data_IF_058490901561
#
_entry.id   IF_058490901561
#
_cell.length_a   1.000
_cell.length_b   1.000
_cell.length_c   1.000
_cell.angle_alpha   90.00
_cell.angle_beta   90.00
_cell.angle_gamma   90.00
#
_symmetry.space_group_name_H-M   'P 1'
#
loop_
_entity.id
_entity.type
_entity.pdbx_description
1 polymer ?
#
# COMPACT_ATOMS: atom_id res chain seq x y z
N UNK A 1 -6.03 16.60 8.69
CA UNK A 1 -4.79 16.42 8.86
C UNK A 1 -4.55 15.39 9.68
N UNK A 2 -5.09 13.88 8.82
CA UNK A 2 -5.43 12.54 8.95
C UNK A 2 -4.27 11.67 8.19
N UNK A 3 -3.78 11.85 7.37
CA UNK A 3 -3.86 10.69 5.91
C UNK A 3 -2.83 10.04 5.98
N UNK A 4 -1.20 10.98 6.83
CA UNK A 4 -0.41 10.21 6.94
C UNK A 4 -0.57 8.85 7.89
N UNK A 5 -1.91 9.12 8.93
CA UNK A 5 -1.91 7.83 9.91
C UNK A 5 -2.37 6.80 9.65
N UNK A 6 -2.99 6.77 8.68
CA UNK A 6 -3.51 5.79 7.67
C UNK A 6 -2.59 4.75 7.58
N UNK A 7 -1.26 5.08 7.07
CA UNK A 7 -0.44 3.71 7.13
C UNK A 7 -0.32 2.88 7.94
N UNK A 8 -0.15 3.44 9.23
CA UNK A 8 -0.27 2.63 10.56
C UNK A 8 -1.60 1.62 10.38
N UNK A 9 -2.64 1.50 10.02
CA UNK A 9 -3.34 0.51 9.51
C UNK A 9 -2.80 -0.82 8.74
N UNK A 10 -1.97 -0.88 7.62
CA UNK A 10 -1.99 -1.59 6.78
C UNK A 10 -1.68 -2.74 7.53
N UNK A 11 -1.40 -3.93 6.95
CA UNK A 11 -0.83 -5.39 7.83
C UNK A 11 0.46 -5.14 7.70
N UNK A 12 1.03 -6.01 8.96
CA UNK A 12 2.64 -5.86 9.06
C UNK A 12 3.39 -5.95 7.60
N UNK A 13 3.24 -7.28 6.75
CA UNK A 13 3.61 -7.55 5.62
C UNK A 13 3.99 -6.82 4.95
N UNK A 14 2.74 -6.09 4.60
CA UNK A 14 2.85 -5.15 3.56
C UNK A 14 3.67 -3.91 3.88
N UNK A 15 3.35 -3.35 4.92
CA UNK A 15 4.26 -2.20 5.62
C UNK A 15 5.88 -2.36 5.49
N UNK A 16 6.14 -3.43 5.71
CA UNK A 16 7.38 -4.18 5.35
C UNK A 16 7.96 -4.05 3.86
N UNK A 17 6.96 -4.40 2.88
CA UNK A 17 6.94 -4.93 1.37
C UNK A 17 7.35 -2.98 1.26
N UNK A 18 6.05 -2.32 1.57
CA UNK A 18 6.29 -0.81 1.03
C UNK A 18 7.70 0.14 1.32
N UNK A 19 8.22 -0.36 2.49
CA UNK A 19 9.50 0.29 3.40
C UNK A 19 10.86 -0.53 2.05
N UNK A 20 10.66 -1.32 1.78
CA UNK A 20 11.27 -1.63 1.23
C UNK A 20 11.28 -1.34 -0.74
N UNK A 21 10.26 -0.85 -1.41
CA UNK A 21 9.76 -0.44 -2.34
C UNK A 21 10.83 0.53 -3.26
N UNK A 22 11.76 0.15 -4.27
CA UNK A 22 12.40 0.58 -5.06
C UNK A 22 11.63 1.86 -5.95
N UNK A 23 11.64 2.84 -6.14
CA UNK A 23 11.36 3.72 -7.08
C UNK A 23 12.44 4.01 -8.31
N UNK A 24 11.49 3.85 -9.31
CA UNK A 24 12.60 3.79 -10.79
C UNK A 24 12.58 5.21 -10.77
N UNK A 25 13.81 5.37 -11.49
CA UNK A 25 13.54 7.30 -12.27
C UNK A 25 12.37 7.06 -13.17
N UNK A 26 11.64 8.27 -12.73
CA UNK A 26 10.55 8.55 -13.61
C UNK A 26 8.94 7.71 -13.76
N UNK A 27 8.96 7.15 -13.01
CA UNK A 27 7.86 6.21 -12.45
C UNK A 27 7.07 6.21 -11.28
N UNK A 28 6.17 6.47 -11.15
CA UNK A 28 5.80 6.30 -9.37
C UNK A 28 4.95 5.51 -9.47
N UNK A 29 5.46 3.94 -8.74
CA UNK A 29 4.85 2.83 -9.34
C UNK A 29 3.48 2.04 -8.25
N UNK A 30 3.68 3.39 -7.09
CA UNK A 30 2.79 3.15 -6.21
C UNK A 30 2.60 4.37 -5.76
N UNK A 31 0.99 4.94 -5.99
CA UNK A 31 0.59 6.52 -5.42
C UNK A 31 0.26 6.39 -3.92
N UNK A 32 0.43 7.70 -3.41
CA UNK A 32 -0.32 7.17 -1.94
C UNK A 32 -1.68 6.83 -1.68
N UNK A 33 -2.43 7.26 -2.90
CA UNK A 33 -4.22 7.07 -2.67
C UNK A 33 -4.23 5.48 -2.97
N UNK A 34 -3.45 4.77 -3.84
CA UNK A 34 -3.60 3.27 -3.99
C UNK A 34 -3.22 2.38 -2.54
N UNK A 35 -2.40 3.31 -1.92
CA UNK A 35 -1.59 2.62 -0.50
C UNK A 35 -3.26 2.85 0.76
N UNK A 36 -3.78 3.93 0.40
CA UNK A 36 -4.69 4.50 1.33
C UNK A 36 -5.96 3.19 1.10
N UNK A 37 -6.32 3.10 -0.02
CA UNK A 37 -7.29 2.16 -0.20
C UNK A 37 -6.99 0.82 0.26
N UNK A 38 -5.89 0.47 0.13
CA UNK A 38 -5.42 -0.50 0.56
C UNK A 38 -5.27 -0.66 1.83
N UNK A 39 -4.88 0.57 2.76
CA UNK A 39 -4.85 0.30 4.38
C UNK A 39 -6.37 0.51 4.84
N UNK A 40 -7.65 0.62 3.92
CA UNK A 40 -9.01 1.19 4.19
C UNK A 40 -9.80 -0.13 3.95
N UNK A 41 -9.33 -1.05 3.52
CA UNK A 41 -10.11 -2.06 2.55
C UNK A 41 -10.55 -3.40 3.57
N UNK A 42 -10.67 -3.02 5.35
CA UNK A 42 -10.96 -3.93 6.17
C UNK A 42 -9.78 -4.93 6.95
N UNK A 43 -10.19 -6.20 7.07
CA UNK A 43 -9.11 -7.09 7.39
C UNK A 43 -8.21 -7.00 6.61
N UNK A 44 -6.66 -7.77 7.24
CA UNK A 44 -5.41 -7.73 6.61
C UNK A 44 -5.80 -8.95 5.70
N UNK A 45 -6.37 -9.57 5.88
CA UNK A 45 -6.61 -10.74 4.25
C UNK A 45 -7.23 -10.58 3.58
N UNK A 46 -8.42 -9.31 3.51
CA UNK A 46 -8.56 -8.28 2.60
C UNK A 46 -7.62 -7.08 2.03
N UNK A 47 -7.06 -6.91 2.97
CA UNK A 47 -5.67 -6.03 2.75
C UNK A 47 -4.52 -6.22 1.60
N UNK A 48 -4.07 -7.80 2.22
CA UNK A 48 -3.37 -8.64 1.15
C UNK A 48 -3.90 -9.23 -0.05
N UNK A 49 -5.09 -9.24 -0.30
CA UNK A 49 -6.24 -9.54 -1.33
C UNK A 49 -5.76 -8.17 -2.76
N UNK A 50 -6.13 -6.74 -1.57
CA UNK A 50 -5.85 -5.67 -2.68
C UNK A 50 -4.75 -5.41 -2.79
N UNK A 51 -3.62 -5.67 -2.18
CA UNK A 51 -2.22 -5.16 -2.34
C UNK A 51 -2.20 -6.26 -3.74
N UNK A 52 -2.09 -7.47 -3.67
CA UNK A 52 -2.08 -8.20 -5.24
C UNK A 52 -2.07 -7.63 -6.13
N UNK A 53 -3.36 -6.99 -5.77
CA UNK A 53 -4.26 -6.37 -7.46
C UNK A 53 -3.26 -4.94 -7.23
N UNK A 54 -3.08 -4.39 -6.39
CA UNK A 54 -2.39 -3.33 -6.44
C UNK A 54 -0.95 -3.80 -7.01
N UNK A 55 0.07 -4.17 -6.21
CA UNK A 55 1.20 -4.86 -7.32
C UNK A 55 0.81 -5.62 -8.35
N UNK A 56 0.10 -5.62 -9.32
CA UNK A 56 -0.15 -6.49 -10.65
C UNK A 56 -0.50 -5.00 -11.68
N UNK A 57 -0.44 -4.01 -11.00
CA UNK A 57 -1.10 -2.56 -11.64
C UNK A 57 0.37 -2.01 -12.20
N UNK A 58 1.44 -2.39 -11.45
CA UNK A 58 3.27 -1.97 -11.51
C UNK A 58 3.67 -2.54 -12.21
#
# INVERSE_FOLDING_TARGET
>A
MTHLLDLLLLAPDIQEEVLFLEAVEGEEPLSERGLRAVAHAGTWEVQRERWREVKASF
#
